data_IF_091489161528
#
_entry.id   IF_091489161528
#
_cell.length_a   1.000
_cell.length_b   1.000
_cell.length_c   1.000
_cell.angle_alpha   90.00
_cell.angle_beta   90.00
_cell.angle_gamma   90.00
#
_symmetry.space_group_name_H-M   'P 1'
#
loop_
_entity.id
_entity.type
_entity.pdbx_description
1 polymer ?
#
# COMPACT_ATOMS: atom_id res chain seq x y z
N UNK A 1 14.53 -0.34 -29.38
CA UNK A 1 14.95 0.73 -28.88
C UNK A 1 14.43 0.56 -26.93
N UNK A 2 15.97 0.93 -26.26
CA UNK A 2 15.51 1.06 -25.31
C UNK A 2 14.58 1.97 -24.57
N UNK A 3 13.66 2.02 -23.71
CA UNK A 3 12.77 2.66 -23.39
C UNK A 3 13.08 3.09 -21.88
N UNK A 4 12.01 4.12 -20.89
CA UNK A 4 12.05 4.46 -20.07
C UNK A 4 11.11 4.38 -19.14
N UNK A 5 10.84 3.71 -18.06
CA UNK A 5 9.83 3.33 -17.47
C UNK A 5 9.74 3.64 -15.46
N UNK A 6 8.81 4.76 -15.20
CA UNK A 6 8.89 5.25 -14.29
C UNK A 6 7.58 4.72 -13.03
N UNK A 7 8.26 4.68 -12.12
CA UNK A 7 6.86 4.76 -10.96
C UNK A 7 7.79 5.58 -9.75
N UNK A 8 6.27 5.48 -8.73
CA UNK A 8 6.85 6.52 -7.93
C UNK A 8 6.22 5.97 -6.55
N UNK A 9 6.21 6.42 -5.47
CA UNK A 9 6.15 5.95 -3.80
C UNK A 9 5.87 7.14 -3.13
N UNK A 10 5.10 7.32 -2.18
CA UNK A 10 5.04 8.77 -1.14
C UNK A 10 5.23 7.85 0.15
N UNK A 11 5.68 8.49 1.31
CA UNK A 11 5.93 7.99 2.40
C UNK A 11 4.46 7.79 4.00
N UNK A 12 4.80 7.16 4.45
CA UNK A 12 3.87 7.35 5.51
C UNK A 12 3.18 8.73 6.32
N UNK A 13 3.94 9.57 6.47
CA UNK A 13 3.56 10.90 6.33
C UNK A 13 3.00 11.70 5.32
N UNK A 14 3.26 11.32 4.19
CA UNK A 14 2.03 11.73 3.22
C UNK A 14 1.03 12.31 3.69
N UNK A 15 -0.44 13.37 3.49
CA UNK A 15 -1.11 13.19 3.67
C UNK A 15 -2.33 12.72 2.97
N UNK A 16 -2.21 12.04 1.96
CA UNK A 16 -3.44 10.93 1.68
C UNK A 16 -3.14 9.35 2.51
N UNK A 17 -1.77 8.96 2.76
CA UNK A 17 -1.35 8.02 3.64
C UNK A 17 -1.62 8.02 4.95
N UNK A 18 -1.43 9.34 5.42
CA UNK A 18 -2.17 9.61 6.80
C UNK A 18 -3.16 8.98 7.44
N UNK A 19 -4.42 9.56 5.98
CA UNK A 19 -5.76 9.81 5.84
C UNK A 19 -6.02 7.81 5.86
N UNK A 20 -5.30 6.92 5.09
CA UNK A 20 -5.26 5.58 4.62
C UNK A 20 -4.77 4.93 6.15
N UNK A 21 -4.13 5.19 6.69
CA UNK A 21 -3.67 4.38 8.27
C UNK A 21 -4.55 4.78 8.94
N UNK A 22 -5.46 5.94 9.04
CA UNK A 22 -5.98 6.55 10.39
C UNK A 22 -7.40 5.19 9.91
N UNK A 23 -7.88 5.17 8.81
CA UNK A 23 -9.00 4.48 8.16
C UNK A 23 -9.04 3.10 8.25
N UNK A 24 -7.64 2.46 8.14
CA UNK A 24 -7.32 1.36 8.08
C UNK A 24 -7.12 0.50 9.86
N UNK A 25 -6.70 1.66 10.46
CA UNK A 25 -6.48 1.24 12.35
C UNK A 25 -8.43 1.86 12.69
N UNK A 26 -9.21 2.00 12.16
CA UNK A 26 -10.32 1.71 12.86
C UNK A 26 -10.77 0.94 12.60
N UNK A 27 -10.34 0.19 10.63
CA UNK A 27 -11.06 -0.95 10.73
C UNK A 27 -10.59 -2.44 11.27
N UNK A 28 -9.43 -2.07 11.85
CA UNK A 28 -8.65 -3.25 12.86
C UNK A 28 -9.26 -3.30 14.55
N UNK A 29 -9.19 -1.71 14.89
CA UNK A 29 -10.29 -2.02 16.11
C UNK A 29 -11.48 -2.36 15.87
N UNK A 30 -12.19 -1.96 15.06
CA UNK A 30 -13.62 -2.78 14.92
C UNK A 30 -13.68 -4.59 14.87
N UNK A 31 -12.66 -4.95 13.80
CA UNK A 31 -12.64 -6.03 13.48
C UNK A 31 -12.07 -6.62 14.67
N UNK A 32 -11.50 -6.52 15.75
CA UNK A 32 -10.36 -6.96 16.73
C UNK A 32 -11.56 -7.31 17.65
N UNK A 33 -13.08 -6.56 17.85
CA UNK A 33 -13.97 -6.85 18.99
C UNK A 33 -15.06 -7.51 18.44
N UNK A 34 -15.23 -7.27 17.16
CA UNK A 34 -15.99 -7.88 16.11
C UNK A 34 -15.97 -7.93 14.76
N UNK A 35 -15.66 -9.59 14.49
CA UNK A 35 -14.98 -9.87 13.04
C UNK A 35 -16.26 -9.73 12.18
N UNK A 36 -17.33 -9.95 12.57
CA UNK A 36 -18.45 -9.29 11.63
C UNK A 36 -18.48 -8.07 11.08
N UNK A 37 -18.30 -7.34 11.36
CA UNK A 37 -17.58 -5.62 11.67
C UNK A 37 -17.95 -5.80 9.73
N UNK A 38 -19.43 -4.84 9.57
CA UNK A 38 -19.07 -4.07 8.06
C UNK A 38 -18.44 -2.81 8.37
N UNK A 39 -17.37 -2.45 7.67
CA UNK A 39 -16.54 -0.64 7.63
C UNK A 39 -16.50 -0.86 6.52
N UNK A 40 -17.36 1.04 6.10
CA UNK A 40 -16.82 1.98 4.96
C UNK A 40 -16.38 2.84 5.57
N UNK A 41 -15.13 3.18 5.85
CA UNK A 41 -14.44 4.53 6.89
C UNK A 41 -13.27 5.34 5.89
N UNK A 42 -14.04 6.33 5.83
CA UNK A 42 -12.75 7.30 5.24
C UNK A 42 -12.83 8.78 5.82
N UNK A 43 -11.81 9.07 5.56
CA UNK A 43 -10.78 9.97 6.56
C UNK A 43 -9.93 10.93 5.78
N UNK A 44 -10.76 12.28 5.98
CA UNK A 44 -9.81 13.58 5.66
C UNK A 44 -9.12 14.17 7.08
N UNK A 45 -7.99 14.31 6.38
CA UNK A 45 -6.81 15.12 7.07
C UNK A 45 -6.46 16.70 6.05
N UNK A 46 -6.47 17.95 7.50
CA UNK A 46 -5.70 19.22 6.61
C UNK A 46 -5.15 19.39 8.34
N UNK A 47 -4.79 20.60 7.78
CA UNK A 47 -4.28 21.88 9.03
C UNK A 47 -5.41 21.74 9.89
N UNK A 48 -4.18 21.14 11.02
CA UNK A 48 -4.78 20.57 12.52
C UNK A 48 -6.19 19.95 12.67
N UNK A 49 -6.70 19.26 11.68
CA UNK A 49 -8.19 18.71 11.19
C UNK A 49 -7.94 17.02 11.23
N UNK A 50 -8.95 16.38 11.38
CA UNK A 50 -9.30 14.72 10.93
C UNK A 50 -10.18 14.73 10.79
N UNK A 51 -11.44 14.31 9.76
CA UNK A 51 -12.86 14.09 9.51
C UNK A 51 -13.10 12.90 9.29
N UNK A 52 -13.37 12.10 10.17
CA UNK A 52 -13.79 10.61 9.82
C UNK A 52 -15.42 10.41 8.85
N UNK A 53 -15.56 10.06 8.50
CA UNK A 53 -16.80 9.93 7.39
C UNK A 53 -16.79 8.35 6.92
N UNK A 54 -18.44 8.28 7.14
CA UNK A 54 -18.42 6.36 6.57
C UNK A 54 -19.78 5.66 7.21
N UNK A 55 -19.72 4.37 6.89
CA UNK A 55 -21.23 3.45 7.27
C UNK A 55 -19.94 2.82 8.12
N UNK A 56 -20.45 2.31 9.15
CA UNK A 56 -20.37 1.11 10.04
C UNK A 56 -21.18 0.52 10.69
N UNK A 57 -21.79 -1.03 10.94
CA UNK A 57 -22.45 -1.70 11.28
C UNK A 57 -21.55 -2.87 12.15
N UNK A 58 -21.31 -2.64 13.65
CA UNK A 58 -20.34 -3.45 14.55
C UNK A 58 -20.96 -3.73 15.92
N UNK A 59 -21.41 -4.61 16.55
CA UNK A 59 -21.16 -4.96 17.50
C UNK A 59 -20.00 -4.26 19.06
N UNK A 60 -18.71 -3.57 18.00
CA UNK A 60 -17.68 -3.02 18.51
C UNK A 60 -17.77 -1.77 19.39
N UNK A 61 -17.32 -1.41 20.16
CA UNK A 61 -17.19 -0.15 20.62
C UNK A 61 -15.83 0.34 20.90
N UNK A 62 -15.54 1.35 19.85
CA UNK A 62 -14.62 1.98 19.64
C UNK A 62 -14.22 3.78 20.36
N UNK A 63 -12.80 3.69 20.33
CA UNK A 63 -12.05 5.51 20.55
C UNK A 63 -11.81 5.88 19.44
N UNK A 64 -12.85 6.33 18.35
CA UNK A 64 -12.35 6.80 17.08
C UNK A 64 -11.36 8.38 17.25
N UNK A 65 -11.46 9.16 17.91
CA UNK A 65 -10.50 10.02 18.11
C UNK A 65 -8.83 9.71 18.81
N UNK A 66 -9.17 8.68 19.64
CA UNK A 66 -7.78 7.92 20.13
C UNK A 66 -7.27 7.11 19.41
N UNK A 67 -7.84 6.58 18.58
CA UNK A 67 -7.13 5.69 17.34
C UNK A 67 -6.48 6.79 16.24
N UNK A 68 -7.14 7.49 15.90
CA UNK A 68 -6.77 8.75 15.18
C UNK A 68 -5.51 9.42 15.39
N UNK A 69 -5.44 9.46 16.64
CA UNK A 69 -4.12 10.11 17.41
C UNK A 69 -3.24 9.64 17.46
N UNK A 70 -3.15 8.29 18.32
CA UNK A 70 -1.91 7.08 17.74
C UNK A 70 -1.23 6.82 16.97
N UNK A 71 -2.69 6.55 15.82
CA UNK A 71 -1.72 6.93 14.39
C UNK A 71 -1.12 7.68 14.31
N UNK A 72 -1.48 8.78 14.27
CA UNK A 72 -0.80 10.30 13.87
C UNK A 72 0.84 10.49 14.67
N UNK A 73 0.32 10.21 16.27
CA UNK A 73 1.32 9.91 16.73
C UNK A 73 2.74 8.78 16.34
N UNK A 74 2.40 7.68 16.11
CA UNK A 74 3.59 6.82 15.27
C UNK A 74 3.71 7.17 14.21
N UNK A 75 3.18 7.90 13.29
CA UNK A 75 3.46 8.30 11.89
C UNK A 75 4.83 9.30 12.66
N UNK A 76 4.73 9.93 13.42
CA UNK A 76 6.12 11.27 13.70
C UNK A 76 5.33 12.48 13.30
N UNK A 77 4.06 12.81 13.84
CA UNK A 77 3.35 14.10 13.81
C UNK A 77 3.24 13.91 15.09
N UNK A 78 4.25 15.05 16.03
CA UNK A 78 4.15 14.82 17.46
C UNK A 78 4.79 16.33 17.63
N UNK A 79 5.01 17.15 17.18
CA UNK A 79 5.55 18.71 17.67
C UNK A 79 4.40 19.60 17.00
N UNK A 80 4.04 20.21 17.51
CA UNK A 80 2.66 21.49 17.47
C UNK A 80 3.06 22.62 15.76
N UNK A 81 4.38 22.81 15.61
CA UNK A 81 4.97 23.45 15.09
C UNK A 81 4.64 22.61 13.40
N UNK A 82 4.78 21.28 13.38
CA UNK A 82 4.23 20.87 12.17
C UNK A 82 2.48 21.63 11.57
N UNK A 83 1.81 22.07 12.98
CA UNK A 83 0.32 22.65 12.40
C UNK A 83 -0.65 21.04 12.26
N UNK A 84 0.14 20.12 12.37
CA UNK A 84 -0.80 18.68 12.19
C UNK A 84 -0.14 18.06 13.36
N UNK A 85 -0.70 17.90 14.60
CA UNK A 85 0.00 16.83 15.70
C UNK A 85 -1.44 16.32 16.56
N UNK A 86 -0.56 15.01 16.69
CA UNK A 86 -1.58 14.28 17.74
C UNK A 86 -2.35 14.49 18.51
N UNK A 87 -1.54 15.38 19.37
CA UNK A 87 -2.42 15.78 20.81
C UNK A 87 -3.31 16.73 20.55
N UNK A 88 -3.10 17.78 19.44
CA UNK A 88 -3.37 19.48 19.68
C UNK A 88 -4.73 19.25 18.27
N UNK A 89 -4.52 18.08 17.19
CA UNK A 89 -5.34 18.43 16.05
C UNK A 89 -6.89 17.73 16.75
N UNK A 90 -7.98 18.82 16.20
CA UNK A 90 -9.26 18.59 16.48
C UNK A 90 -9.83 17.48 15.35
N UNK A 91 -10.45 16.03 16.16
CA UNK A 91 -10.76 14.65 15.78
C UNK A 91 -12.70 14.83 15.44
N UNK A 92 -13.12 14.83 14.39
CA UNK A 92 -14.71 15.12 14.05
C UNK A 92 -15.09 13.51 13.74
N UNK A 93 -15.90 13.00 13.93
CA UNK A 93 -16.83 11.93 13.34
C UNK A 93 -18.07 12.11 13.35
N UNK A 94 -18.45 11.92 11.77
CA UNK A 94 -19.66 11.67 10.60
C UNK A 94 -19.80 10.35 10.47
N UNK A 95 -19.74 8.88 11.12
CA UNK A 95 -19.81 7.51 11.36
C UNK A 95 -21.09 7.69 11.51
N UNK A 96 -21.94 6.91 10.50
CA UNK A 96 -23.14 6.34 11.07
C UNK A 96 -23.44 5.10 10.79
N UNK A 97 -24.85 4.20 10.81
CA UNK A 97 -24.87 3.01 10.94
C UNK A 97 -25.01 2.70 9.37
N UNK A 98 -24.45 1.74 8.86
CA UNK A 98 -24.44 0.94 7.80
C UNK A 98 -26.56 0.65 7.09
N UNK A 99 -26.37 1.30 5.60
CA UNK A 99 -28.06 1.13 4.83
C UNK A 99 -29.00 -0.51 5.02
N UNK A 100 -29.36 -0.60 5.92
CA UNK A 100 -30.07 -2.08 5.63
C UNK A 100 -30.78 -2.53 4.25
N UNK A 101 -30.64 -1.58 3.23
CA UNK A 101 -30.55 -2.03 1.59
C UNK A 101 -29.28 -2.58 1.30
N UNK A 102 -28.61 -1.87 1.54
CA UNK A 102 -26.87 -2.17 0.87
C UNK A 102 -26.88 -4.02 1.77
N UNK A 103 -26.94 -4.03 3.20
CA UNK A 103 -26.56 -5.43 3.86
C UNK A 103 -27.80 -6.51 3.85
N UNK A 104 -29.00 -6.71 2.78
CA UNK A 104 -29.45 -7.27 1.65
C UNK A 104 -29.29 -7.98 0.63
N UNK A 105 -28.38 -7.21 -0.08
CA UNK A 105 -27.32 -8.07 -1.35
C UNK A 105 -26.03 -8.77 -0.53
N UNK A 106 -25.67 -8.94 0.84
CA UNK A 106 -24.75 -9.08 1.07
C UNK A 106 -24.88 -10.67 2.25
N UNK A 107 -25.40 -10.46 2.47
CA UNK A 107 -25.75 -11.67 4.15
C UNK A 107 -27.25 -12.55 3.40
N UNK A 108 -26.48 -13.64 3.79
CA UNK A 108 -27.28 -15.22 3.18
C UNK A 108 -27.55 -15.79 4.31
N UNK A 109 -28.37 -16.66 4.03
CA UNK A 109 -28.42 -18.22 4.95
C UNK A 109 -27.45 -18.93 4.61
N UNK A 110 -26.95 -18.92 3.66
CA UNK A 110 -25.94 -19.92 3.52
C UNK A 110 -24.65 -18.47 3.43
N UNK A 111 -23.68 -18.82 4.22
CA UNK A 111 -22.44 -17.97 4.41
C UNK A 111 -21.74 -18.01 3.14
N UNK A 112 -21.51 -19.17 2.28
CA UNK A 112 -20.96 -19.53 0.89
C UNK A 112 -21.73 -18.76 0.17
N UNK A 113 -22.79 -18.54 -0.10
CA UNK A 113 -23.94 -18.05 -1.01
C UNK A 113 -23.44 -16.04 -0.78
N UNK A 114 -22.88 -15.44 0.01
CA UNK A 114 -22.33 -14.18 -0.26
C UNK A 114 -22.29 -13.60 -1.04
N UNK A 115 -22.91 -12.65 -1.49
CA UNK A 115 -22.61 -11.65 -2.40
C UNK A 115 -22.07 -10.87 -2.64
N UNK A 116 -21.26 -10.23 -3.91
CA UNK A 116 -20.08 -9.39 -3.69
C UNK A 116 -20.62 -7.87 -2.81
N UNK A 117 -20.24 -7.32 -2.17
CA UNK A 117 -20.87 -5.95 -1.55
C UNK A 117 -21.17 -4.55 -2.55
N UNK A 118 -20.24 -5.11 -3.97
CA UNK A 118 -20.88 -3.78 -4.94
C UNK A 118 -20.32 -4.73 -6.25
N UNK A 119 -20.61 -3.82 -7.21
CA UNK A 119 -19.96 -4.13 -8.67
C UNK A 119 -18.69 -3.72 -8.79
N UNK A 120 -17.91 -4.48 -9.44
CA UNK A 120 -16.44 -3.81 -10.27
C UNK A 120 -15.69 -4.47 -10.73
N UNK A 121 -14.39 -4.25 -11.09
CA UNK A 121 -13.72 -5.08 -11.82
C UNK A 121 -11.98 -4.68 -10.87
N UNK A 122 -11.34 -5.61 -9.94
CA UNK A 122 -10.17 -6.31 -9.68
C UNK A 122 -9.19 -6.74 -10.44
N UNK A 123 -8.05 -5.96 -10.33
CA UNK A 123 -6.61 -6.38 -10.63
C UNK A 123 -5.73 -6.74 -9.76
N UNK A 124 -4.96 -7.95 -10.25
CA UNK A 124 -3.65 -8.71 -9.59
C UNK A 124 -2.78 -8.68 -11.08
N UNK A 125 -1.48 -8.32 -10.46
CA UNK A 125 -0.17 -7.81 -10.86
C UNK A 125 0.78 -8.78 -10.84
N UNK A 126 1.81 -9.69 -11.63
CA UNK A 126 3.00 -10.09 -11.18
C UNK A 126 3.72 -10.15 -12.18
N UNK A 127 5.02 -10.02 -11.90
CA UNK A 127 6.39 -9.93 -12.46
C UNK A 127 7.74 -10.73 -11.91
N UNK A 128 8.73 -11.31 -12.74
CA UNK A 128 9.43 -11.83 -12.42
C UNK A 128 10.68 -10.84 -12.15
N UNK A 129 10.88 -9.16 -12.59
CA UNK A 129 11.73 -8.50 -12.13
C UNK A 129 12.27 -8.45 -10.85
N UNK A 130 11.68 -8.65 -10.17
CA UNK A 130 11.86 -8.81 -8.56
C UNK A 130 11.78 -9.97 -8.13
N UNK A 131 12.45 -10.68 -6.62
CA UNK A 131 11.94 -11.26 -5.85
C UNK A 131 10.59 -11.37 -5.38
N UNK A 132 9.94 -10.36 -4.91
CA UNK A 132 9.01 -10.49 -4.62
C UNK A 132 7.50 -10.28 -5.31
N UNK A 133 7.97 -10.60 -6.67
CA UNK A 133 7.33 -10.47 -8.04
C UNK A 133 6.55 -8.79 -8.15
N UNK A 134 7.34 -7.82 -8.04
CA UNK A 134 6.88 -6.90 -7.86
C UNK A 134 7.23 -5.92 -9.09
N UNK A 135 7.11 -4.66 -9.73
CA UNK A 135 7.83 -3.91 -10.44
C UNK A 135 8.98 -3.63 -9.82
N UNK A 136 9.80 -3.44 -10.48
CA UNK A 136 11.16 -3.00 -10.11
C UNK A 136 11.76 -1.34 -9.49
N UNK A 137 10.78 -0.18 -10.29
CA UNK A 137 10.79 1.10 -10.82
C UNK A 137 9.89 1.18 -9.10
N UNK A 138 8.79 0.75 -8.92
CA UNK A 138 8.02 0.78 -8.18
C UNK A 138 8.54 0.21 -6.40
N UNK A 139 8.88 -1.03 -6.56
CA UNK A 139 9.69 -1.65 -5.28
C UNK A 139 10.84 -0.91 -5.38
N UNK A 140 11.69 -0.32 -5.99
CA UNK A 140 12.70 0.75 -5.21
C UNK A 140 12.42 2.02 -4.92
N UNK A 141 10.94 2.57 -5.20
CA UNK A 141 10.28 3.67 -5.02
C UNK A 141 10.02 3.43 -3.43
N UNK A 142 9.52 2.40 -2.93
CA UNK A 142 8.85 1.82 -1.60
C UNK A 142 10.08 2.12 -1.16
N UNK A 143 10.90 1.19 -1.10
CA UNK A 143 12.54 1.08 -0.70
C UNK A 143 13.13 2.16 0.07
N UNK A 144 13.46 3.19 -1.16
CA UNK A 144 14.13 4.51 -0.49
C UNK A 144 13.12 5.46 0.56
N UNK A 145 12.17 5.25 0.76
CA UNK A 145 10.99 5.90 1.55
C UNK A 145 10.94 4.93 2.67
N UNK A 146 11.21 3.51 2.30
CA UNK A 146 11.23 3.15 3.85
C UNK A 146 11.86 2.92 4.67
N UNK A 147 13.64 3.18 4.29
CA UNK A 147 14.60 3.53 4.44
C UNK A 147 14.70 4.81 5.16
N UNK A 148 14.57 6.33 4.12
CA UNK A 148 14.20 7.13 5.01
C UNK A 148 13.59 7.36 6.08
N UNK A 149 12.04 6.61 6.49
CA UNK A 149 11.50 6.74 7.59
C UNK A 149 12.19 6.26 8.85
N UNK A 150 13.35 4.73 8.36
CA UNK A 150 13.85 4.14 9.04
C UNK A 150 15.00 5.35 10.23
N UNK A 151 16.09 5.70 9.12
CA UNK A 151 16.82 6.62 9.62
C UNK A 151 16.01 8.04 10.13
N UNK A 152 14.84 8.82 10.35
CA UNK A 152 14.54 9.46 10.46
C UNK A 152 13.61 9.06 12.14
N UNK A 153 13.76 7.64 12.23
CA UNK A 153 13.11 7.07 13.71
C UNK A 153 14.11 6.79 14.41
N UNK A 154 15.61 6.63 13.95
CA UNK A 154 16.71 6.10 14.22
C UNK A 154 17.07 7.56 15.41
N UNK A 155 16.66 8.32 14.38
CA UNK A 155 17.40 9.77 15.17
C UNK A 155 18.97 10.10 15.31
N UNK A 156 19.63 9.53 14.65
CA UNK A 156 21.11 9.68 14.40
C UNK A 156 21.43 10.17 13.40
N UNK A 157 21.04 10.23 12.58
CA UNK A 157 21.71 10.83 10.94
C UNK A 157 20.48 11.27 10.21
N UNK A 158 20.54 12.51 9.50
CA UNK A 158 19.53 12.75 9.00
C UNK A 158 18.23 13.68 10.12
N UNK A 159 18.92 14.35 11.34
CA UNK A 159 17.65 14.54 12.41
C UNK A 159 16.51 15.63 12.01
N UNK A 160 16.97 16.19 11.00
CA UNK A 160 15.90 17.16 10.90
C UNK A 160 15.23 16.73 9.90
N UNK A 161 14.79 15.58 9.38
CA UNK A 161 14.09 14.87 8.62
C UNK A 161 12.38 15.10 9.11
N UNK A 162 11.27 15.19 8.49
CA UNK A 162 9.87 15.04 8.88
C UNK A 162 9.14 13.92 8.18
N UNK A 163 7.96 13.98 9.08
CA UNK A 163 7.14 12.93 8.33
C UNK A 163 6.97 12.83 6.63
N UNK A 164 6.96 13.45 6.24
CA UNK A 164 6.69 13.94 5.03
C UNK A 164 7.23 13.61 3.92
N UNK A 165 7.04 12.60 2.56
CA UNK A 165 8.21 12.81 1.61
C UNK A 165 7.76 11.77 0.37
N UNK A 166 8.08 11.75 -0.75
CA UNK A 166 8.12 11.56 -2.33
C UNK A 166 9.04 10.79 -2.54
N UNK A 167 9.09 9.58 -3.57
CA UNK A 167 10.07 8.84 -4.31
C UNK A 167 9.40 8.64 -5.49
N UNK A 168 10.29 9.06 -6.74
CA UNK A 168 10.06 8.55 -8.01
C UNK A 168 11.49 7.72 -8.44
N UNK A 169 11.40 6.73 -9.06
CA UNK A 169 12.37 6.09 -9.99
C UNK A 169 12.31 5.41 -11.28
N UNK A 170 12.97 5.79 -12.18
CA UNK A 170 12.98 5.66 -13.49
C UNK A 170 14.23 4.61 -13.71
N UNK A 171 13.43 3.86 -14.28
CA UNK A 171 14.28 2.70 -14.61
C UNK A 171 14.67 2.55 -16.35
N UNK A 172 15.06 2.75 -16.88
CA UNK A 172 15.82 1.86 -18.42
C UNK A 172 15.58 0.45 -18.90
N UNK A 173 15.00 -0.06 -19.66
CA UNK A 173 14.56 -1.78 -20.17
C UNK A 173 14.98 -1.48 -21.82
N UNK A 174 15.40 -2.83 -21.92
CA UNK A 174 15.51 -3.03 -23.19
C UNK A 174 14.50 -3.42 -24.18
N UNK A 175 14.99 -3.77 -25.30
CA UNK A 175 13.48 -3.91 -26.22
C UNK A 175 12.92 -5.54 -25.79
N UNK A 176 13.70 -6.25 -24.84
CA UNK A 176 13.00 -7.28 -24.25
C UNK A 176 12.41 -7.30 -22.50
N UNK A 177 11.89 -6.01 -22.43
CA UNK A 177 11.26 -5.43 -21.07
C UNK A 177 12.28 -5.86 -20.12
N UNK A 178 13.15 -6.02 -20.15
CA UNK A 178 14.37 -6.73 -18.72
C UNK A 178 15.46 -4.74 -18.31
N UNK A 179 14.99 -4.73 -17.13
CA UNK A 179 15.83 -3.45 -16.68
C UNK A 179 17.08 -3.45 -16.98
N UNK A 180 17.75 -2.62 -17.48
CA UNK A 180 19.06 -2.02 -18.12
C UNK A 180 19.92 -1.38 -17.01
N UNK A 181 19.41 -0.02 -16.92
CA UNK A 181 19.95 0.42 -15.52
C UNK A 181 19.07 1.44 -14.82
N UNK A 182 19.33 2.00 -13.28
CA UNK A 182 18.47 3.00 -12.87
C UNK A 182 18.58 4.49 -13.34
N UNK A 183 18.01 5.03 -14.30
CA UNK A 183 18.30 6.28 -14.78
C UNK A 183 18.40 7.64 -13.98
N UNK A 184 17.18 7.88 -13.17
CA UNK A 184 16.91 9.08 -12.45
C UNK A 184 16.04 8.62 -11.34
N UNK A 185 16.05 9.03 -10.45
CA UNK A 185 15.83 9.25 -9.14
C UNK A 185 15.81 10.56 -8.14
N UNK A 186 13.99 10.72 -8.02
CA UNK A 186 13.65 11.82 -7.50
C UNK A 186 13.25 11.25 -5.92
N UNK A 187 14.00 12.38 -5.18
CA UNK A 187 13.41 12.47 -3.90
C UNK A 187 12.96 13.86 -3.16
N UNK A 188 12.07 13.89 -2.73
CA UNK A 188 11.24 15.29 -2.12
C UNK A 188 11.15 14.64 -0.70
N UNK A 189 11.69 15.20 0.37
CA UNK A 189 11.88 15.26 1.95
C UNK A 189 11.37 16.53 2.77
N UNK A 190 10.42 16.80 3.44
CA UNK A 190 9.80 17.59 4.43
C UNK A 190 11.07 17.55 5.64
N UNK A 191 11.35 18.66 5.92
CA UNK A 191 12.48 18.81 6.36
C UNK A 191 12.49 19.92 7.89
N UNK A 192 13.00 20.11 8.80
CA UNK A 192 13.44 20.90 9.72
C UNK A 192 14.20 22.35 9.62
N UNK A 193 13.41 23.25 9.76
CA UNK A 193 14.81 24.57 9.04
C UNK A 193 15.74 24.59 10.03
N UNK A 194 16.41 23.51 9.76
CA UNK A 194 17.88 23.16 10.65
C UNK A 194 19.10 24.44 10.88
N UNK A 195 19.51 25.01 9.52
CA UNK A 195 20.26 26.09 9.22
C UNK A 195 19.76 27.49 9.47
N UNK A 196 20.02 28.14 10.13
CA UNK A 196 19.11 29.62 10.80
C UNK A 196 20.04 30.20 9.84
N UNK A 197 19.51 31.72 9.37
CA UNK A 197 20.13 32.65 8.71
C UNK A 197 20.75 33.29 9.92
N UNK A 198 22.34 33.72 9.03
CA UNK A 198 23.29 34.32 9.33
C UNK A 198 22.87 35.62 9.10
N UNK A 199 23.00 37.16 9.78
CA UNK A 199 23.24 38.32 9.44
C UNK A 199 21.68 38.80 8.35
N UNK A 200 20.93 37.69 8.30
CA UNK A 200 19.58 37.51 8.14
C UNK A 200 19.86 37.28 6.76
N UNK A 201 20.51 36.76 6.25
CA UNK A 201 20.76 35.62 4.40
C UNK A 201 19.77 34.60 4.70
N UNK A 202 18.84 34.60 4.38
CA UNK A 202 17.39 33.34 4.25
C UNK A 202 17.68 32.71 3.31
N UNK A 203 18.24 33.67 1.92
CA UNK A 203 18.81 32.52 0.65
C UNK A 203 19.90 32.08 0.94
N UNK A 204 20.56 32.15 1.86
CA UNK A 204 22.43 31.27 1.81
C UNK A 204 21.79 30.31 2.86
N UNK A 205 20.93 30.40 3.96
CA UNK A 205 20.55 29.08 4.74
C UNK A 205 19.87 28.46 3.99
N UNK A 206 18.75 28.56 3.11
CA UNK A 206 18.11 27.56 2.39
C UNK A 206 19.03 27.00 1.64
N UNK A 207 19.81 27.67 0.74
CA UNK A 207 21.20 26.94 0.10
C UNK A 207 21.82 25.92 0.60
N UNK A 208 22.33 26.17 1.56
CA UNK A 208 23.13 25.79 2.51
C UNK A 208 22.66 24.18 3.36
N UNK A 209 20.99 24.42 3.62
CA UNK A 209 20.16 23.21 4.07
C UNK A 209 20.32 22.00 2.82
N UNK A 210 20.13 23.20 1.48
CA UNK A 210 19.44 22.05 0.11
C UNK A 210 20.44 21.45 -0.06
N UNK A 211 21.79 21.80 -0.28
CA UNK A 211 22.86 21.01 -0.39
C UNK A 211 23.48 20.07 0.56
N UNK A 212 23.15 20.33 2.05
CA UNK A 212 23.30 19.24 2.94
C UNK A 212 22.27 17.88 2.69
N UNK A 213 20.84 18.66 2.31
CA UNK A 213 20.41 17.24 2.28
C UNK A 213 20.62 16.64 1.23
N UNK A 214 20.79 17.21 0.23
CA UNK A 214 21.71 16.28 -1.64
C UNK A 214 22.99 15.62 -1.10
N UNK A 215 23.28 16.03 -0.38
CA UNK A 215 24.50 15.40 -0.20
C UNK A 215 24.34 14.18 0.86
N UNK A 216 23.11 14.82 2.20
CA UNK A 216 23.13 12.87 2.99
C UNK A 216 21.95 11.68 2.28
N UNK A 217 21.08 12.70 1.11
CA UNK A 217 20.50 11.54 -0.10
C UNK A 217 21.83 10.91 -0.69
N UNK A 218 22.56 11.39 -1.11
CA UNK A 218 23.58 10.29 -1.92
C UNK A 218 24.83 10.24 -1.04
N UNK A 219 24.63 10.26 -0.10
CA UNK A 219 26.04 9.41 1.06
C UNK A 219 25.43 8.80 2.29
N UNK A 220 24.11 8.85 2.68
CA UNK A 220 23.71 8.08 3.45
C UNK A 220 22.70 7.45 2.69
N UNK A 221 21.37 8.24 2.54
CA UNK A 221 20.44 7.27 2.62
C UNK A 221 20.43 6.43 1.05
N UNK A 222 21.23 6.81 0.07
CA UNK A 222 21.23 5.62 -1.19
C UNK A 222 22.28 4.59 -1.24
N UNK A 223 23.14 4.69 -0.50
CA UNK A 223 24.03 3.53 -0.17
C UNK A 223 23.27 2.87 1.04
N UNK A 224 22.52 2.86 1.90
CA UNK A 224 21.63 2.14 2.88
C UNK A 224 20.57 1.66 1.93
N UNK A 225 19.97 2.12 1.16
CA UNK A 225 18.63 1.69 -0.23
C UNK A 225 19.37 0.62 -0.41
N UNK A 226 20.98 0.84 -1.24
CA UNK A 226 21.17 -0.29 -1.96
C UNK A 226 22.14 -1.31 -1.24
N UNK A 227 22.78 -1.44 -0.16
CA UNK A 227 22.77 -2.41 0.96
C UNK A 227 21.81 -3.82 0.85
N UNK A 228 20.73 -3.21 0.96
CA UNK A 228 19.52 -3.33 1.49
C UNK A 228 18.83 -4.20 0.57
N UNK A 229 19.38 -3.84 -0.80
CA UNK A 229 19.13 -5.29 -1.99
C UNK A 229 19.83 -6.32 -1.81
N UNK A 230 19.02 -6.89 -1.49
CA UNK A 230 19.45 -8.49 -2.05
C UNK A 230 19.67 -9.14 -3.17
N UNK A 231 19.05 -8.59 -4.35
CA UNK A 231 19.41 -9.46 -5.43
C UNK A 231 20.75 -8.79 -6.20
N UNK A 232 22.15 -9.40 -6.53
CA UNK A 232 23.31 -8.40 -6.95
C UNK A 232 22.80 -7.90 -8.20
N UNK A 233 21.91 -8.60 -9.11
CA UNK A 233 21.72 -8.25 -10.35
C UNK A 233 20.48 -6.83 -10.26
N UNK A 234 20.16 -6.54 -9.36
CA UNK A 234 19.38 -5.20 -9.00
C UNK A 234 20.04 -4.40 -8.62
N UNK A 235 21.65 -4.82 -7.73
CA UNK A 235 22.38 -3.79 -6.99
C UNK A 235 23.15 -3.29 -8.46
N UNK A 236 23.53 -4.33 -9.72
CA UNK A 236 24.24 -3.31 -10.58
C UNK A 236 23.90 -2.67 -11.61
N UNK A 237 22.38 -2.44 -10.76
CA UNK A 237 21.80 -1.37 -11.94
C UNK A 237 21.98 0.04 -11.48
N UNK A 238 22.48 0.02 -10.36
CA UNK A 238 23.09 1.12 -10.04
C UNK A 238 24.13 1.50 -10.33
N UNK A 239 24.72 3.06 -11.30
CA UNK A 239 25.86 3.01 -11.73
C UNK A 239 26.25 4.55 -11.24
N UNK A 240 26.93 5.21 -11.98
CA UNK A 240 27.64 6.21 -11.57
C UNK A 240 27.09 7.34 -12.48
N UNK A 241 26.35 7.16 -13.14
CA UNK A 241 25.38 8.06 -14.59
C UNK A 241 23.50 8.22 -14.13
N UNK A 242 23.32 7.94 -12.51
CA UNK A 242 22.47 8.22 -12.27
C UNK A 242 21.81 9.50 -11.69
N UNK A 243 21.20 10.00 -12.13
CA UNK A 243 20.66 11.72 -12.36
C UNK A 243 19.18 11.77 -11.18
N UNK A 244 20.13 12.84 -9.87
CA UNK A 244 19.79 13.00 -8.73
C UNK A 244 18.83 14.09 -8.94
N UNK A 245 17.04 14.47 -8.63
CA UNK A 245 16.78 15.32 -8.54
C UNK A 245 16.43 15.07 -6.68
N UNK A 246 16.62 16.09 -5.94
CA UNK A 246 16.75 15.90 -4.50
C UNK A 246 16.10 17.49 -4.22
N UNK A 247 14.81 17.59 -3.29
CA UNK A 247 13.87 18.95 -3.29
C UNK A 247 14.16 19.27 -4.31
N UNK A 248 14.00 19.64 -5.74
CA UNK A 248 13.99 20.30 -6.51
C UNK A 248 13.46 21.97 -6.79
N UNK A 249 12.04 21.77 -5.88
CA UNK A 249 11.37 23.15 -5.81
C UNK A 249 12.16 23.83 -4.76
N UNK A 250 12.99 23.41 -4.07
CA UNK A 250 13.83 24.45 -2.94
C UNK A 250 13.47 23.87 -1.68
N UNK A 251 13.54 24.55 -0.54
CA UNK A 251 13.31 24.46 1.02
C UNK A 251 11.73 23.53 1.10
N UNK A 252 11.75 22.62 1.64
CA UNK A 252 10.31 21.36 1.84
C UNK A 252 9.52 21.67 3.31
N UNK A 253 9.69 22.31 4.23
CA UNK A 253 9.20 23.02 5.64
C UNK A 253 7.89 22.54 5.47
N UNK A 254 6.89 23.30 5.17
CA UNK A 254 5.43 23.15 4.83
C UNK A 254 5.44 21.89 4.44
N UNK A 255 4.74 21.03 5.38
CA UNK A 255 4.41 19.78 4.36
C UNK A 255 3.62 18.73 5.16
N UNK A 256 3.21 17.68 4.74
CA UNK A 256 1.97 16.52 5.54
C UNK A 256 0.74 17.35 5.36
N UNK A 257 -0.33 17.17 6.53
CA UNK A 257 -2.06 18.06 6.11
C UNK A 257 -1.92 19.08 6.56
N UNK A 258 -0.69 20.28 6.75
CA UNK A 258 -0.68 21.40 6.96
C UNK A 258 -0.29 21.37 5.35
N UNK A 259 0.63 21.21 4.67
CA UNK A 259 1.16 21.18 3.60
C UNK A 259 0.02 21.55 2.43
N UNK A 260 -0.91 19.78 2.50
CA UNK A 260 -1.60 19.40 1.53
C UNK A 260 -2.99 18.89 2.68
N UNK A 261 -4.24 18.68 1.59
CA UNK A 261 -5.21 18.06 2.35
C UNK A 261 -5.30 16.47 1.41
N UNK A 262 -4.85 15.79 2.87
CA UNK A 262 -5.25 14.34 2.19
C UNK A 262 -6.94 13.96 2.77
N UNK A 263 -6.52 12.55 1.37
CA UNK A 263 -8.10 12.10 1.33
C UNK A 263 -7.45 10.26 1.69
N UNK A 264 -8.64 9.32 2.02
CA UNK A 264 -8.28 7.86 2.00
C UNK A 264 -8.55 7.54 0.45
N UNK A 265 -7.97 6.51 -0.20
CA UNK A 265 -7.81 6.35 -1.68
C UNK A 265 -7.27 6.93 -2.23
N UNK A 266 -6.70 8.19 -2.05
CA UNK A 266 -5.91 8.86 -3.57
C UNK A 266 -4.75 8.38 -3.94
N UNK A 267 -3.69 7.18 -2.97
CA UNK A 267 -2.66 6.93 -3.87
C UNK A 267 -2.82 5.27 -4.36
N UNK A 268 -3.87 5.09 -4.69
CA UNK A 268 -4.07 3.94 -5.23
C UNK A 268 -3.20 2.93 -5.98
N UNK A 269 -2.71 3.79 -6.77
CA UNK A 269 -1.79 3.06 -8.21
C UNK A 269 -0.77 3.15 -6.96
N UNK A 270 -0.04 3.85 -6.09
CA UNK A 270 1.14 3.57 -5.04
C UNK A 270 1.01 2.63 -4.52
N UNK A 271 -0.11 2.41 -4.03
CA UNK A 271 -0.59 1.26 -3.02
C UNK A 271 -0.87 -0.23 -3.93
N UNK A 272 -0.69 -0.22 -5.25
CA UNK A 272 -0.86 -1.72 -6.20
C UNK A 272 0.48 -1.86 -6.70
N UNK A 273 0.32 -1.16 -8.10
CA UNK A 273 1.56 -1.79 -9.07
C UNK A 273 2.28 -0.58 -9.70
N UNK A 274 1.94 0.41 -9.11
CA UNK A 274 3.01 1.55 -9.72
C UNK A 274 3.03 2.32 -11.71
N UNK A 275 1.31 1.75 -11.84
CA UNK A 275 1.67 1.88 -13.17
C UNK A 275 1.69 0.84 -14.29
N UNK A 276 2.38 -0.10 -13.57
CA UNK A 276 2.73 -1.57 -14.32
C UNK A 276 1.05 -2.13 -14.76
N UNK A 277 0.80 -2.46 -13.59
CA UNK A 277 -0.56 -3.61 -13.51
C UNK A 277 -1.96 -1.97 -13.76
N UNK A 278 -2.79 -2.95 -14.20
CA UNK A 278 -4.30 -2.19 -14.16
C UNK A 278 -4.74 -1.93 -12.61
N UNK A 279 -5.59 -1.32 -12.58
CA UNK A 279 -6.79 -0.39 -11.27
C UNK A 279 -8.25 -0.53 -11.99
N UNK A 280 -8.87 -1.16 -11.07
CA UNK A 280 -10.42 -0.68 -10.91
C UNK A 280 -10.84 0.72 -10.73
N UNK A 281 -9.88 1.31 -9.68
CA UNK A 281 -10.42 2.39 -9.51
C UNK A 281 -10.96 2.26 -7.76
N UNK A 282 -10.97 0.92 -7.05
CA UNK A 282 -11.73 1.28 -5.91
C UNK A 282 -10.61 1.61 -4.64
N UNK A 283 -10.72 2.38 -3.68
CA UNK A 283 -9.76 2.61 -2.95
C UNK A 283 -10.01 0.98 -1.22
N UNK A 284 -8.69 1.10 -0.92
CA UNK A 284 -8.47 -0.31 -0.26
C UNK A 284 -8.86 -0.28 0.90
N UNK A 285 -8.51 1.21 1.65
CA UNK A 285 -7.92 1.28 3.19
C UNK A 285 -10.10 1.65 3.89
N UNK A 286 -10.07 1.20 5.03
CA UNK A 286 -11.01 1.30 5.67
C UNK A 286 -12.09 0.44 5.04
N UNK A 287 -11.89 -0.22 4.32
CA UNK A 287 -12.93 -1.31 3.80
C UNK A 287 -12.85 -2.80 4.23
N UNK A 288 -13.79 -3.13 4.74
CA UNK A 288 -14.04 -4.69 4.97
C UNK A 288 -13.94 -5.47 4.27
N UNK A 289 -13.39 -7.02 4.27
CA UNK A 289 -13.10 -7.90 3.32
C UNK A 289 -14.47 -8.16 2.74
N UNK A 290 -15.57 -7.79 2.80
CA UNK A 290 -17.02 -8.00 1.71
C UNK A 290 -16.90 -7.25 0.88
N UNK A 291 -15.97 -6.22 0.79
CA UNK A 291 -16.17 -5.00 -0.04
C UNK A 291 -14.65 -5.39 -0.90
N UNK A 292 -15.64 -6.32 -1.94
CA UNK A 292 -14.26 -7.01 -3.34
C UNK A 292 -13.17 -5.85 -3.66
N UNK A 293 -13.96 -4.75 -4.05
CA UNK A 293 -12.57 -3.55 -3.81
C UNK A 293 -11.07 -4.03 -3.50
N UNK A 294 -11.00 -4.51 -2.12
CA UNK A 294 -10.10 -4.75 -1.53
C UNK A 294 -9.70 -6.05 -1.72
N UNK A 295 -10.72 -7.50 -1.14
CA UNK A 295 -10.87 -8.77 -1.27
C UNK A 295 -10.60 -9.26 -2.52
N UNK A 296 -10.73 -8.74 -3.21
CA UNK A 296 -10.66 -9.57 -5.16
C UNK A 296 -9.38 -9.26 -5.49
N UNK A 297 -9.22 -7.57 -4.97
CA UNK A 297 -7.89 -7.25 -6.03
C UNK A 297 -6.81 -8.19 -5.17
N UNK A 298 -6.36 -8.82 -3.44
CA UNK A 298 -5.91 -9.15 -2.96
C UNK A 298 -5.90 -10.45 -3.57
N UNK A 299 -7.30 -11.09 -3.80
CA UNK A 299 -6.97 -12.71 -4.46
C UNK A 299 -6.89 -12.63 -5.90
N UNK A 300 -6.76 -11.70 -6.49
CA UNK A 300 -6.62 -11.39 -7.81
C UNK A 300 -5.05 -11.59 -8.04
N UNK A 301 -4.10 -10.67 -7.10
CA UNK A 301 -2.97 -10.91 -6.50
C UNK A 301 -1.78 -12.18 -6.31
N UNK A 302 -3.03 -12.73 -5.61
CA UNK A 302 -2.41 -14.25 -4.61
C UNK A 302 -2.03 -14.97 -6.29
N UNK A 303 -3.12 -15.19 -6.63
CA UNK A 303 -3.47 -15.73 -8.30
C UNK A 303 -2.60 -15.27 -9.27
N UNK A 304 -2.58 -14.18 -9.50
CA UNK A 304 -0.75 -13.66 -10.43
C UNK A 304 0.14 -14.31 -10.02
N UNK A 305 1.13 -14.01 -8.56
CA UNK A 305 1.76 -14.43 -7.67
C UNK A 305 2.49 -15.43 -8.06
N UNK A 306 1.42 -16.55 -7.66
CA UNK A 306 1.37 -17.61 -7.97
C UNK A 306 1.24 -18.45 -9.16
N UNK A 307 1.13 -17.98 -10.26
CA UNK A 307 1.21 -18.37 -11.43
C UNK A 307 2.63 -17.70 -12.06
N UNK A 308 3.01 -16.50 -12.09
CA UNK A 308 4.47 -16.23 -11.95
C UNK A 308 5.03 -17.02 -11.40
N UNK A 309 5.03 -17.38 -10.25
CA UNK A 309 6.44 -17.84 -9.40
C UNK A 309 6.06 -19.61 -9.99
N UNK A 310 4.93 -20.04 -9.91
CA UNK A 310 4.67 -21.60 -11.02
C UNK A 310 5.37 -21.81 -12.38
N UNK A 311 5.76 -20.73 -12.80
CA UNK A 311 6.82 -20.68 -14.14
C UNK A 311 5.35 -20.70 -15.27
N UNK A 312 4.26 -20.22 -15.47
CA UNK A 312 3.34 -19.99 -16.44
C UNK A 312 3.68 -19.20 -17.29
N UNK A 313 3.99 -18.46 -16.81
CA UNK A 313 4.69 -16.47 -17.43
C UNK A 313 5.63 -15.96 -16.95
N UNK A 314 6.76 -14.97 -17.51
CA UNK A 314 7.36 -14.04 -16.74
C UNK A 314 6.82 -12.78 -16.03
N UNK A 315 5.57 -12.23 -16.79
CA UNK A 315 4.34 -11.51 -16.08
C UNK A 315 2.83 -11.77 -16.66
N UNK A 316 1.98 -11.53 -15.59
CA UNK A 316 0.69 -11.78 -15.63
C UNK A 316 -0.18 -10.76 -14.90
N UNK A 317 -1.11 -10.40 -16.02
CA UNK A 317 -2.52 -9.28 -15.33
C UNK A 317 -3.71 -10.37 -15.07
N UNK A 318 -4.39 -10.51 -13.48
CA UNK A 318 -5.38 -11.44 -13.91
C UNK A 318 -6.70 -9.86 -13.31
N UNK A 319 -7.68 -10.27 -14.34
CA UNK A 319 -8.94 -9.24 -13.76
C UNK A 319 -9.97 -10.19 -13.38
N UNK A 320 -10.70 -9.82 -11.98
CA UNK A 320 -11.68 -10.71 -11.50
C UNK A 320 -13.05 -9.77 -11.51
N UNK A 321 -14.04 -9.62 -11.92
CA UNK A 321 -15.53 -8.87 -12.22
C UNK A 321 -16.57 -9.30 -11.17
N UNK A 322 -17.36 -8.49 -10.47
CA UNK A 322 -18.19 -9.06 -9.96
C UNK A 322 -19.69 -8.27 -10.39
N UNK A 323 -21.01 -8.62 -10.28
CA UNK A 323 -22.35 -8.00 -9.92
C UNK A 323 -22.73 -7.44 -8.86
N UNK A 324 -23.08 -6.52 -8.35
CA UNK A 324 -23.61 -6.16 -6.76
C UNK A 324 -24.68 -7.36 -6.23
N UNK A 325 -24.23 -8.29 -4.99
CA UNK A 325 -25.46 -9.27 -4.53
C UNK A 325 -24.98 -10.99 -5.18
N UNK A 326 -24.16 -10.77 -6.06
CA UNK A 326 -23.73 -12.24 -6.95
C UNK A 326 -22.17 -12.59 -6.21
N UNK A 327 -22.49 -13.93 -5.92
CA UNK A 327 -21.46 -14.65 -5.38
C UNK A 327 -20.06 -15.22 -6.53
N UNK A 328 -20.49 -15.32 -7.64
CA UNK A 328 -19.66 -16.33 -8.55
C UNK A 328 -19.44 -14.58 -9.21
N UNK A 329 -18.11 -14.93 -9.86
CA UNK A 329 -17.57 -13.58 -10.22
C UNK A 329 -18.34 -14.01 -11.68
N UNK A 330 -18.46 -12.75 -12.44
CA UNK A 330 -19.36 -12.03 -13.92
C UNK A 330 -18.18 -12.66 -14.79
N UNK A 331 -16.57 -12.54 -14.39
CA UNK A 331 -15.77 -12.73 -15.68
C UNK A 331 -14.34 -12.85 -15.06
N UNK A 332 -13.20 -13.76 -15.45
CA UNK A 332 -11.96 -14.00 -15.11
C UNK A 332 -11.34 -13.82 -16.87
N UNK A 333 -10.60 -12.59 -16.51
CA UNK A 333 -9.54 -12.26 -17.76
C UNK A 333 -8.06 -12.23 -17.19
N UNK A 334 -7.26 -12.76 -17.90
CA UNK A 334 -5.59 -13.15 -18.01
C UNK A 334 -5.21 -12.38 -19.03
N UNK A 335 -3.67 -11.70 -19.04
CA UNK A 335 -3.34 -11.51 -20.03
C UNK A 335 -1.84 -11.58 -19.43
N UNK A 336 -0.80 -12.43 -20.55
CA UNK A 336 0.31 -12.94 -20.20
C UNK A 336 1.19 -11.82 -20.91
N UNK A 337 1.01 -11.29 -21.68
CA UNK A 337 1.55 -9.91 -22.35
C UNK A 337 2.68 -11.04 -23.10
N UNK A 338 1.92 -12.02 -23.98
CA UNK A 338 2.67 -13.10 -24.75
C UNK A 338 4.03 -13.64 -24.55
N UNK A 339 4.21 -13.69 -23.08
CA UNK A 339 5.34 -14.11 -22.15
C UNK A 339 5.12 -15.51 -21.59
N UNK A 340 3.90 -16.27 -22.13
CA UNK A 340 3.47 -17.72 -21.57
C UNK A 340 4.62 -18.49 -21.67
N UNK A 341 5.12 -19.28 -20.91
CA UNK A 341 5.68 -20.59 -20.80
C UNK A 341 4.78 -21.93 -21.15
N UNK A 342 3.29 -21.62 -21.35
CA UNK A 342 2.77 -22.85 -21.27
C UNK A 342 2.01 -22.72 -22.61
N UNK A 343 1.69 -24.07 -23.46
CA UNK A 343 0.62 -24.12 -24.54
C UNK A 343 -0.20 -23.51 -24.52
N UNK A 344 -1.30 -23.35 -23.24
CA UNK A 344 -2.52 -22.73 -23.46
C UNK A 344 -2.74 -21.36 -23.21
N UNK A 345 -3.83 -21.09 -23.77
CA UNK A 345 -3.83 -19.63 -24.33
C UNK A 345 -4.04 -18.98 -22.97
N UNK A 346 -4.22 -17.73 -22.86
CA UNK A 346 -4.58 -16.87 -21.96
C UNK A 346 -6.31 -17.12 -21.38
N UNK A 347 -7.22 -17.52 -22.34
CA UNK A 347 -8.23 -17.93 -21.97
C UNK A 347 -8.55 -19.35 -21.16
N UNK A 348 -7.72 -19.79 -21.64
CA UNK A 348 -7.46 -21.22 -20.93
C UNK A 348 -6.66 -21.12 -19.52
N UNK A 349 -5.52 -20.58 -19.52
CA UNK A 349 -5.33 -20.25 -18.40
C UNK A 349 -6.23 -19.57 -17.17
N UNK A 350 -7.23 -18.63 -17.59
CA UNK A 350 -8.43 -17.91 -17.27
C UNK A 350 -9.29 -19.31 -16.46
N UNK A 351 -10.08 -20.05 -17.53
CA UNK A 351 -10.58 -20.95 -17.15
C UNK A 351 -9.54 -22.19 -16.12
N UNK A 352 -8.76 -22.43 -16.29
CA UNK A 352 -7.77 -23.26 -14.91
C UNK A 352 -7.80 -22.77 -13.79
N UNK A 353 -7.54 -21.26 -13.65
CA UNK A 353 -7.85 -20.47 -12.51
C UNK A 353 -9.24 -20.98 -11.99
N UNK A 354 -10.24 -20.72 -12.62
CA UNK A 354 -11.87 -20.74 -11.91
C UNK A 354 -11.89 -22.06 -11.70
N UNK A 355 -10.91 -22.97 -11.83
CA UNK A 355 -11.52 -24.05 -11.57
C UNK A 355 -10.10 -24.34 -10.20
N UNK A 356 -9.03 -24.01 -10.11
CA UNK A 356 -8.13 -23.96 -9.06
C UNK A 356 -8.47 -23.14 -8.17
N UNK A 357 -9.16 -22.05 -8.23
CA UNK A 357 -9.52 -20.70 -7.13
C UNK A 357 -10.91 -20.50 -6.73
N UNK A 358 -11.55 -20.90 -5.61
CA UNK A 358 -12.76 -20.50 -5.29
C UNK A 358 -12.70 -19.19 -5.10
N UNK A 359 -13.53 -18.33 -6.40
CA UNK A 359 -13.76 -16.85 -6.03
C UNK A 359 -14.53 -16.05 -5.96
N UNK A 360 -15.72 -16.83 -4.96
CA UNK A 360 -16.69 -16.49 -4.23
C UNK A 360 -16.17 -15.47 -3.15
N UNK A 361 -16.58 -14.26 -2.42
CA UNK A 361 -16.52 -13.51 -1.91
C UNK A 361 -15.80 -14.14 -0.21
N UNK A 362 -16.65 -15.07 0.11
CA UNK A 362 -16.09 -15.64 1.54
C UNK A 362 -15.46 -16.17 1.52
N UNK A 363 -15.13 -17.13 0.27
CA UNK A 363 -13.99 -18.44 0.29
C UNK A 363 -12.75 -17.47 -0.01
N UNK A 364 -12.95 -15.78 -0.21
CA UNK A 364 -11.44 -15.13 -0.85
C UNK A 364 -11.35 -14.74 1.11
N UNK A 365 -12.23 -14.42 1.31
CA UNK A 365 -12.35 -13.75 3.13
C UNK A 365 -11.54 -14.82 4.24
N UNK A 366 -12.14 -15.91 3.97
CA UNK A 366 -11.57 -17.74 4.38
C UNK A 366 -10.28 -17.82 4.09
N UNK A 367 -9.91 -17.85 2.99
CA UNK A 367 -8.93 -18.51 2.39
C UNK A 367 -7.40 -17.78 2.88
N UNK A 368 -7.74 -16.59 2.16
CA UNK A 368 -6.97 -15.52 3.07
C UNK A 368 -6.93 -14.47 4.66
N UNK A 369 -7.81 -15.16 5.25
CA UNK A 369 -7.89 -14.98 6.45
C UNK A 369 -8.31 -13.25 6.69
N UNK A 370 -8.94 -12.64 5.81
CA UNK A 370 -9.75 -11.48 5.85
C UNK A 370 -10.11 -10.55 7.04
N UNK A 371 -10.79 -11.67 8.19
CA UNK A 371 -11.72 -11.10 8.62
C UNK A 371 -11.06 -10.99 9.96
N UNK A 372 -9.34 -10.75 10.05
CA UNK A 372 -8.74 -10.64 10.92
C UNK A 372 -8.38 -8.86 11.16
N UNK A 373 -7.85 -8.49 11.98
CA UNK A 373 -7.17 -7.00 12.34
C UNK A 373 -5.71 -7.01 11.47
N UNK A 374 -5.64 -6.95 10.06
CA UNK A 374 -4.54 -7.17 9.16
C UNK A 374 -3.95 -6.00 8.61
N UNK A 375 -5.11 -4.92 8.43
CA UNK A 375 -4.95 -3.90 7.72
C UNK A 375 -4.41 -2.56 7.74
N UNK A 376 -4.24 -2.29 9.11
CA UNK A 376 -3.33 -1.16 9.30
C UNK A 376 -1.78 -1.25 8.59
N UNK A 377 -1.30 -2.32 8.84
CA UNK A 377 0.30 -2.19 8.23
C UNK A 377 0.01 -2.64 6.44
N UNK A 378 -0.78 -2.55 5.79
CA UNK A 378 -1.06 -2.14 4.40
C UNK A 378 -1.03 -1.00 4.34
N UNK A 379 -1.60 0.14 5.14
CA UNK A 379 -2.06 1.26 4.59
C UNK A 379 -0.59 2.66 3.95
N UNK A 380 0.56 1.68 4.16
CA UNK A 380 1.48 2.25 3.76
C UNK A 380 2.35 1.75 3.07
N UNK A 381 3.38 2.17 2.03
CA UNK A 381 4.44 1.50 1.31
C UNK A 381 3.95 0.47 0.83
N UNK A 382 2.50 0.45 -0.10
CA UNK A 382 2.07 -0.67 -0.51
C UNK A 382 1.46 -1.67 -0.09
N UNK A 383 0.56 -2.42 -0.45
CA UNK A 383 -0.06 -3.67 -0.48
C UNK A 383 0.27 -4.45 -0.73
N UNK A 384 0.55 -5.06 -1.64
CA UNK A 384 1.33 -5.70 -2.41
C UNK A 384 3.22 -5.83 -2.31
N UNK A 385 3.37 -7.02 -2.84
CA UNK A 385 5.25 -6.93 -2.61
C UNK A 385 5.63 -6.81 -1.16
N UNK A 386 5.06 -7.32 -0.29
CA UNK A 386 5.04 -7.53 1.08
C UNK A 386 5.77 -8.93 1.32
N UNK A 387 6.30 -9.23 2.71
CA UNK A 387 6.61 -10.33 3.07
C UNK A 387 4.97 -10.89 3.99
N UNK A 388 4.86 -12.17 4.14
CA UNK A 388 3.97 -12.44 5.00
C UNK A 388 4.59 -12.79 6.56
N UNK A 389 3.90 -12.32 7.05
CA UNK A 389 4.45 -12.40 8.89
C UNK A 389 3.88 -12.71 9.71
N UNK A 390 3.71 -13.29 10.68
CA UNK A 390 3.09 -13.56 12.19
C UNK A 390 3.20 -12.62 13.49
N UNK A 391 2.65 -11.54 13.71
CA UNK A 391 2.78 -10.57 14.73
C UNK A 391 1.96 -10.79 15.38
N UNK A 392 2.35 -10.22 16.61
CA UNK A 392 0.91 -10.52 18.03
C UNK A 392 0.47 -8.96 18.23
N UNK A 393 -1.03 -8.10 17.88
CA UNK A 393 -1.50 -7.23 17.93
C UNK A 393 -2.02 -6.69 19.41
N UNK A 394 -2.45 -6.16 20.27
CA UNK A 394 -3.12 -5.82 21.07
C UNK A 394 -4.17 -4.39 21.03
N UNK A 395 -5.30 -4.58 21.41
CA UNK A 395 -6.32 -3.64 21.07
C UNK A 395 -6.92 -3.02 22.43
N UNK A 396 -7.11 -1.64 22.52
CA UNK A 396 -7.88 -1.23 23.84
C UNK A 396 -9.26 -0.45 23.41
N UNK A 397 -9.81 -1.30 24.76
CA UNK A 397 -11.66 -0.26 24.82
C UNK A 397 -11.43 0.02 25.90
N UNK A 398 -12.20 1.17 26.40
CA UNK A 398 -12.63 1.91 27.34
C UNK A 398 -13.53 0.64 28.37
N UNK A 399 -14.17 0.05 27.93
CA UNK A 399 -15.22 -0.96 27.96
C UNK A 399 -15.44 -1.98 28.64
N UNK A 400 -14.18 -2.66 28.33
CA UNK A 400 -13.91 -4.13 27.84
C UNK A 400 -12.39 -4.37 28.29
N UNK A 401 -11.98 -5.69 28.20
CA UNK A 401 -10.54 -5.76 28.82
C UNK A 401 -9.88 -5.74 27.32
N UNK A 402 -8.59 -5.09 27.02
CA UNK A 402 -7.74 -5.61 26.11
C UNK A 402 -7.62 -7.22 25.79
N UNK A 403 -7.78 -6.92 24.37
CA UNK A 403 -7.62 -8.20 23.62
C UNK A 403 -6.38 -8.29 22.80
N UNK A 404 -5.43 -9.24 22.72
CA UNK A 404 -4.52 -9.40 22.54
C UNK A 404 -4.85 -10.71 21.46
N UNK A 405 -4.45 -10.70 19.86
CA UNK A 405 -4.49 -11.21 18.95
C UNK A 405 -2.88 -11.73 17.88
N UNK A 406 -3.00 -12.85 17.96
CA UNK A 406 -1.80 -13.21 16.76
C UNK A 406 -2.60 -13.29 15.29
N UNK A 407 -2.03 -12.41 14.65
CA UNK A 407 -2.82 -12.42 13.10
C UNK A 407 -1.19 -12.35 12.01
N UNK A 408 -1.21 -13.08 10.75
CA UNK A 408 -1.13 -13.11 9.62
C UNK A 408 -1.34 -11.69 8.97
N UNK A 409 0.06 -11.14 8.49
CA UNK A 409 -0.42 -9.95 7.74
C UNK A 409 0.01 -10.70 6.48
N UNK A 410 -0.54 -9.72 5.10
CA UNK A 410 -0.24 -10.34 3.85
C UNK A 410 0.05 -11.58 3.68
N UNK A 411 -1.62 -12.01 3.93
CA UNK A 411 -1.60 -13.57 3.40
C UNK A 411 -1.35 -13.90 1.77
N UNK A 412 -1.94 -12.77 0.84
CA UNK A 412 -1.85 -13.01 -0.31
C UNK A 412 -0.54 -12.87 -1.00
N UNK A 413 0.60 -12.64 -0.17
CA UNK A 413 1.85 -12.61 -0.73
C UNK A 413 2.26 -14.09 -0.65
N UNK A 414 1.14 -15.33 -0.52
CA UNK A 414 1.57 -16.91 0.13
C UNK A 414 1.94 -17.10 -1.42
N UNK A 415 2.78 -18.21 -1.47
CA UNK A 415 3.56 -19.50 -2.53
C UNK A 415 2.77 -20.70 -1.92
N UNK A 416 1.91 -20.54 -1.92
CA UNK A 416 0.94 -21.83 -1.44
C UNK A 416 -0.09 -22.65 -2.28
N UNK A 417 0.01 -21.80 -3.75
CA UNK A 417 -0.89 -22.67 -4.89
C UNK A 417 0.24 -23.04 -5.99
N UNK A 418 1.36 -23.07 -5.75
CA UNK A 418 2.92 -23.06 -7.07
C UNK A 418 2.68 -24.66 -7.28
N UNK A 419 2.18 -25.74 -6.38
CA UNK A 419 2.43 -27.25 -6.70
C UNK A 419 1.54 -27.70 -7.34
N UNK A 420 -0.65 -26.99 -7.27
CA UNK A 420 -1.31 -27.04 -7.55
C UNK A 420 -1.06 -27.12 -9.16
N UNK A 421 -0.60 -25.71 -9.46
CA UNK A 421 -0.54 -24.41 -10.72
C UNK A 421 0.43 -25.49 -11.31
N UNK A 422 1.23 -25.86 -10.87
CA UNK A 422 2.40 -26.46 -11.60
C UNK A 422 2.04 -27.71 -12.47
N UNK A 423 1.13 -28.49 -11.38
CA UNK A 423 0.78 -30.08 -11.58
C UNK A 423 -0.46 -29.72 -12.85
N UNK A 424 -1.79 -28.85 -12.46
CA UNK A 424 -2.67 -28.35 -13.62
C UNK A 424 -1.64 -27.83 -14.64
N UNK A 425 -1.00 -27.18 -14.56
CA UNK A 425 -0.30 -26.72 -16.60
C UNK A 425 0.86 -27.85 -16.62
N UNK A 426 1.40 -28.99 -15.75
CA UNK A 426 2.26 -29.96 -16.68
C UNK A 426 3.90 -29.84 -16.37
N UNK A 427 3.84 -28.26 -15.68
CA UNK A 427 5.10 -27.90 -15.68
C UNK A 427 6.24 -28.86 -14.54
#
# INVERSE_FOLDING_TARGET
>A
MAYLFTSESVSEGHPDKVADQISDAVLDNLLAFDPQSKVACETLVTTGQVVLAGEVKSEAYVDLPEIARSTIRRIGYTKGEYMFEANSCGVFSAIHEQSPDINRGVEREDPMAQGAGDQGMMFGYATNETPNFMPLALELSHRILRTLADIRREGIEMTYLRPDAKSQVTIEYDDNDRPVRVDTIVVSTQHDEFILPMDGDQDRADRAMLDQIRSDVRCILMPRVIEGIESPAVRALFDDHITYHVNPTGKFVIGGPHGDTGLTGRKIIVDTYGGKGAHGGGAFSGKDPSKVDRSAAYAARHIAKNMVAAGVADEMLVQLSYAIGVAEPVSIYVNTFGKSHVSASDGEIARTIGQLFDLRPRAIEDRLHLRAPIYEETAAYGHMGREPQRITKTFHSHYGKPVTIEVELFTWEKLDYVDRIRKAFKL
#
